data_IF_579031524886
#
_entry.id   IF_579031524886
#
_cell.length_a   1.000
_cell.length_b   1.000
_cell.length_c   1.000
_cell.angle_alpha   90.00
_cell.angle_beta   90.00
_cell.angle_gamma   90.00
#
_symmetry.space_group_name_H-M   'P 1'
#
loop_
_entity.id
_entity.type
_entity.pdbx_description
1 polymer ?
#
# COMPACT_ATOMS: atom_id res chain seq x y z
N UNK A 1 5.51 9.26 -1.84
CA UNK A 1 6.55 8.77 -2.69
C UNK A 1 7.24 7.44 -1.71
N UNK A 2 7.61 7.05 -3.00
CA UNK A 2 8.25 5.32 -2.55
C UNK A 2 8.40 5.49 -1.46
N UNK A 3 8.64 3.56 -0.51
CA UNK A 3 8.48 3.95 1.12
C UNK A 3 10.46 2.90 0.98
N UNK A 4 10.08 2.01 -0.06
CA UNK A 4 11.12 0.85 0.52
C UNK A 4 12.54 0.88 -0.78
N UNK A 5 12.36 1.27 -1.65
CA UNK A 5 13.35 1.76 -3.02
C UNK A 5 13.00 2.85 -3.45
N UNK A 6 14.13 3.39 -3.97
CA UNK A 6 14.82 4.96 -4.54
C UNK A 6 14.77 4.78 -5.99
N UNK A 7 13.72 5.87 -6.72
CA UNK A 7 14.07 5.82 -8.20
C UNK A 7 15.20 5.58 -8.98
N UNK A 8 16.41 5.80 -7.82
CA UNK A 8 17.95 5.82 -8.12
C UNK A 8 18.44 4.48 -8.48
N UNK A 9 18.05 3.59 -6.83
CA UNK A 9 17.90 2.12 -7.09
C UNK A 9 17.59 1.37 -8.47
N UNK A 10 15.95 2.01 -8.66
CA UNK A 10 15.31 1.09 -9.56
C UNK A 10 15.72 1.23 -11.03
N UNK A 11 16.66 2.43 -11.49
CA UNK A 11 17.22 3.21 -12.42
C UNK A 11 19.02 2.26 -12.51
N UNK A 12 19.45 1.67 -11.66
CA UNK A 12 20.31 1.06 -11.80
C UNK A 12 19.95 -0.26 -12.45
N UNK A 13 18.99 -0.69 -11.80
CA UNK A 13 18.85 -2.07 -11.74
C UNK A 13 18.13 -2.61 -13.67
N UNK A 14 17.82 -1.44 -13.92
CA UNK A 14 16.84 -1.16 -15.64
C UNK A 14 18.28 -0.48 -16.37
N UNK A 15 19.30 -0.23 -15.85
CA UNK A 15 20.36 0.54 -16.49
C UNK A 15 20.13 1.56 -17.44
N UNK A 16 19.33 2.23 -17.13
CA UNK A 16 18.39 3.51 -17.77
C UNK A 16 18.77 4.91 -17.21
N UNK A 17 19.09 5.35 -18.50
CA UNK A 17 19.89 7.09 -17.75
C UNK A 17 18.40 7.99 -17.04
N UNK A 18 19.17 9.11 -16.27
CA UNK A 18 18.33 10.13 -16.04
C UNK A 18 17.77 10.76 -17.34
N UNK A 19 18.29 10.80 -18.01
CA UNK A 19 17.47 11.59 -19.23
C UNK A 19 16.53 11.51 -20.43
N UNK A 20 16.21 9.94 -20.20
CA UNK A 20 15.60 9.14 -20.42
C UNK A 20 14.31 8.92 -19.67
N UNK A 21 14.48 8.99 -18.40
CA UNK A 21 13.18 8.19 -17.04
C UNK A 21 13.80 9.11 -16.42
N UNK A 22 12.64 9.92 -16.02
CA UNK A 22 12.70 11.06 -14.48
C UNK A 22 12.50 10.08 -13.54
N UNK A 23 12.83 10.72 -12.56
CA UNK A 23 12.78 10.29 -10.55
C UNK A 23 11.16 10.36 -10.90
N UNK A 24 10.31 10.86 -11.16
CA UNK A 24 9.04 11.38 -11.21
C UNK A 24 8.30 10.08 -11.92
N UNK A 25 8.81 10.12 -12.94
CA UNK A 25 8.71 8.28 -13.96
C UNK A 25 8.28 6.94 -12.71
N UNK A 26 9.66 7.10 -12.74
CA UNK A 26 10.14 5.80 -11.89
C UNK A 26 9.59 6.00 -10.73
N UNK A 27 9.38 6.99 -9.76
CA UNK A 27 8.71 6.95 -8.26
C UNK A 27 7.44 6.27 -8.53
N UNK A 28 6.50 6.52 -9.71
CA UNK A 28 5.18 6.17 -9.83
C UNK A 28 4.83 4.59 -10.12
N UNK A 29 6.17 4.22 -10.85
CA UNK A 29 6.27 2.66 -11.01
C UNK A 29 6.46 1.67 -9.54
N UNK A 30 7.11 2.91 -9.03
CA UNK A 30 7.48 2.03 -7.66
C UNK A 30 6.43 1.78 -6.59
N UNK A 31 5.74 3.28 -6.71
CA UNK A 31 4.83 3.56 -6.03
C UNK A 31 3.39 2.56 -6.27
N UNK A 32 2.98 2.08 -7.55
CA UNK A 32 2.57 1.11 -8.36
C UNK A 32 2.81 -0.50 -7.72
N UNK A 33 4.08 -0.79 -7.88
CA UNK A 33 4.83 -1.92 -7.17
C UNK A 33 4.48 -1.83 -5.30
N UNK A 34 4.89 -0.98 -5.14
CA UNK A 34 4.08 -1.09 -3.46
C UNK A 34 2.89 -1.03 -3.58
N UNK A 35 2.42 -0.93 -4.31
CA UNK A 35 0.37 -0.62 -4.11
C UNK A 35 0.05 -2.32 -4.21
N UNK A 36 0.93 -3.41 -4.69
CA UNK A 36 0.53 -4.43 -5.14
C UNK A 36 1.30 -5.44 -3.98
N UNK A 37 2.92 -4.90 -3.46
CA UNK A 37 3.10 -5.63 -2.48
C UNK A 37 2.97 -5.50 -0.97
N UNK A 38 3.26 -4.52 -0.47
CA UNK A 38 2.65 -4.15 0.80
C UNK A 38 1.26 -4.49 1.23
N UNK A 39 0.20 -4.20 0.63
CA UNK A 39 -1.03 -4.66 1.32
C UNK A 39 -0.88 -6.54 1.72
N UNK A 40 -0.26 -7.05 1.18
CA UNK A 40 -0.22 -8.64 1.33
C UNK A 40 0.40 -8.47 2.84
N UNK A 41 1.52 -7.82 3.13
CA UNK A 41 2.11 -7.94 4.23
C UNK A 41 1.54 -7.81 5.51
N UNK A 42 1.85 -8.49 6.72
CA UNK A 42 1.64 -8.31 7.74
C UNK A 42 1.75 -6.89 8.14
N UNK A 43 0.45 -6.60 8.99
CA UNK A 43 0.73 -4.62 9.81
C UNK A 43 0.14 -4.12 10.75
N UNK A 44 -0.06 -3.25 11.52
CA UNK A 44 -0.65 -2.70 12.26
C UNK A 44 -1.61 -1.81 11.28
N UNK A 45 -2.31 -2.65 10.19
CA UNK A 45 -3.08 -1.50 9.56
C UNK A 45 -4.49 -2.48 8.88
N UNK A 46 -5.55 -1.56 8.92
CA UNK A 46 -6.78 -2.10 8.45
C UNK A 46 -7.25 -1.41 6.99
N UNK A 47 -8.41 -1.77 6.13
CA UNK A 47 -9.14 -1.50 5.24
C UNK A 47 -10.44 -0.62 6.10
N UNK A 48 -10.64 0.21 6.14
CA UNK A 48 -12.21 1.21 6.30
C UNK A 48 -13.29 0.53 5.21
N UNK A 49 -14.11 0.18 5.81
CA UNK A 49 -15.49 -0.33 5.35
C UNK A 49 -16.45 0.90 5.27
N UNK A 50 -16.40 1.60 6.24
CA UNK A 50 -17.41 2.07 6.53
C UNK A 50 -17.50 2.94 8.20
N UNK A 51 -18.12 4.05 7.96
CA UNK A 51 -17.73 4.97 9.15
C UNK A 51 -19.42 5.78 9.65
N UNK A 52 -19.21 5.92 10.91
CA UNK A 52 -20.86 6.76 11.50
C UNK A 52 -20.55 7.26 12.11
N UNK A 53 -21.14 8.80 12.66
CA UNK A 53 -20.81 9.84 14.05
C UNK A 53 -22.24 10.16 14.44
N UNK A 54 -21.86 9.65 15.82
CA UNK A 54 -23.04 10.03 16.56
C UNK A 54 -22.24 10.48 17.95
N UNK A 55 -23.10 11.40 18.43
CA UNK A 55 -22.56 12.38 19.85
C UNK A 55 -21.56 12.95 19.79
N UNK A 56 -20.56 13.06 18.85
CA UNK A 56 -19.08 13.69 18.80
C UNK A 56 -18.28 12.51 18.85
N UNK A 57 -18.62 11.40 17.96
CA UNK A 57 -17.92 10.19 18.27
C UNK A 57 -18.30 9.08 16.64
N UNK A 58 -16.65 9.27 16.13
CA UNK A 58 -17.35 8.38 14.78
C UNK A 58 -16.66 7.21 15.24
N UNK A 59 -17.69 6.09 14.32
CA UNK A 59 -17.35 4.86 15.21
C UNK A 59 -16.92 4.45 13.31
N UNK A 60 -15.87 3.22 13.25
CA UNK A 60 -15.25 2.79 11.79
C UNK A 60 -15.61 1.55 12.00
N UNK A 61 -16.05 0.37 10.93
CA UNK A 61 -15.65 -0.05 10.90
C UNK A 61 -14.54 -1.09 9.69
N UNK A 62 -14.09 -1.71 9.88
CA UNK A 62 -12.62 -2.82 9.68
C UNK A 62 -13.36 -3.76 8.75
N UNK A 63 -12.24 -4.18 7.92
CA UNK A 63 -12.46 -5.17 6.99
C UNK A 63 -12.33 -6.48 7.63
N UNK A 64 -11.11 -6.92 8.65
CA UNK A 64 -10.45 -7.79 9.41
C UNK A 64 -10.48 -7.22 10.63
N UNK A 65 -10.20 -8.13 11.18
CA UNK A 65 -10.62 -8.27 13.26
C UNK A 65 -9.18 -6.82 13.09
N UNK A 66 -9.45 -5.55 13.56
CA UNK A 66 -8.46 -4.69 14.27
C UNK A 66 -7.73 -5.08 15.24
N UNK A 67 -6.38 -4.89 15.32
CA UNK A 67 -5.12 -4.76 16.48
C UNK A 67 -5.21 -3.58 17.22
N UNK A 68 -6.01 -2.75 16.99
CA UNK A 68 -5.98 -1.20 17.55
C UNK A 68 -6.43 -1.16 18.89
N UNK A 69 -5.63 -0.20 19.96
CA UNK A 69 -6.23 -0.23 21.09
C UNK A 69 -6.17 1.25 21.63
N UNK A 70 -7.07 1.35 22.82
CA UNK A 70 -7.39 2.75 23.10
C UNK A 70 -6.26 3.51 23.57
N UNK A 71 -6.72 4.97 23.59
CA UNK A 71 -5.16 5.99 23.15
C UNK A 71 -4.14 5.67 21.92
N UNK A 72 -4.32 4.50 21.52
CA UNK A 72 -3.35 4.71 20.31
C UNK A 72 -3.78 5.35 19.22
N UNK A 73 -2.54 6.27 19.11
CA UNK A 73 -2.69 7.22 17.80
C UNK A 73 -2.42 5.84 16.43
N UNK A 74 -3.63 6.57 15.34
CA UNK A 74 -3.70 5.99 13.98
C UNK A 74 -3.59 7.18 13.23
N UNK A 75 -3.04 6.59 12.07
CA UNK A 75 -3.14 7.34 10.58
C UNK A 75 -4.42 6.78 9.89
N UNK A 76 -5.51 7.65 9.67
CA UNK A 76 -6.76 7.78 8.94
C UNK A 76 -6.40 8.59 7.23
N UNK A 77 -6.70 7.23 6.49
CA UNK A 77 -6.91 7.99 5.50
C UNK A 77 -7.89 7.23 4.28
N UNK A 78 -8.50 8.15 3.22
CA UNK A 78 -9.33 7.89 2.18
C UNK A 78 -11.08 7.79 3.03
N UNK A 79 -11.07 8.58 3.86
CA UNK A 79 -12.57 8.87 4.45
C UNK A 79 -13.14 10.46 4.29
N UNK A 80 -12.84 11.31 4.89
CA UNK A 80 -13.44 12.59 4.88
C UNK A 80 -12.50 13.32 5.22
N UNK A 81 -11.79 14.88 5.11
CA UNK A 81 -11.31 15.40 5.03
C UNK A 81 -11.17 15.92 6.76
N UNK A 82 -12.02 16.45 7.48
CA UNK A 82 -12.03 16.34 8.69
C UNK A 82 -11.40 14.97 9.63
N UNK A 83 -11.52 13.65 8.83
CA UNK A 83 -11.64 12.56 10.30
C UNK A 83 -10.09 11.73 9.07
N UNK A 84 -9.11 12.30 8.46
CA UNK A 84 -8.11 12.17 7.71
C UNK A 84 -7.11 12.67 8.45
N UNK A 85 -6.08 11.57 8.09
CA UNK A 85 -4.78 12.56 9.16
C UNK A 85 -4.45 11.59 10.84
N UNK A 86 -3.54 12.19 11.65
CA UNK A 86 -3.36 11.65 13.19
C UNK A 86 -4.83 11.85 13.42
N UNK A 87 -4.90 10.69 14.37
CA UNK A 87 -6.72 10.34 15.04
C UNK A 87 -5.56 9.52 16.36
N UNK A 88 -6.93 9.95 17.90
CA UNK A 88 -6.58 8.99 18.64
C UNK A 88 -7.68 8.21 19.06
N UNK A 89 -7.56 6.61 19.00
CA UNK A 89 -8.70 5.68 19.47
C UNK A 89 -9.30 6.02 20.85
N UNK A 90 -10.49 6.42 20.71
CA UNK A 90 -11.30 6.59 22.20
C UNK A 90 -11.90 5.10 22.54
N UNK A 91 -12.03 3.97 21.77
CA UNK A 91 -12.62 2.86 21.93
C UNK A 91 -12.52 2.13 21.18
N UNK A 92 -12.10 1.10 21.61
CA UNK A 92 -11.68 -0.51 20.32
C UNK A 92 -13.28 -1.29 20.46
N UNK A 93 -13.77 -1.11 21.47
CA UNK A 93 -15.51 -1.55 21.55
C UNK A 93 -14.78 -3.31 22.00
N UNK A 94 -15.77 -4.15 22.09
CA UNK A 94 -15.96 -5.89 22.49
C UNK A 94 -15.96 -6.37 21.76
N UNK A 95 -15.50 -5.44 20.49
CA UNK A 95 -15.97 -6.28 18.60
C UNK A 95 -14.57 -5.98 18.08
N UNK A 96 -14.45 -7.11 17.24
CA UNK A 96 -13.00 -6.89 16.98
C UNK A 96 -12.86 -5.75 15.63
N UNK A 97 -14.21 -5.61 14.89
CA UNK A 97 -14.19 -5.18 13.49
C UNK A 97 -14.70 -3.66 13.80
N UNK A 98 -14.44 -2.96 14.88
CA UNK A 98 -14.67 -1.59 15.21
C UNK A 98 -13.43 -1.11 16.14
N UNK A 99 -13.71 0.21 15.91
CA UNK A 99 -12.81 1.41 16.50
C UNK A 99 -13.42 2.76 16.81
N UNK A 100 -13.34 3.35 17.71
CA UNK A 100 -13.84 5.28 17.61
C UNK A 100 -12.70 6.20 18.00
N UNK A 101 -13.11 7.31 17.31
CA UNK A 101 -12.21 8.47 17.76
C UNK A 101 -13.13 9.37 17.96
N UNK A 102 -12.73 10.73 19.07
CA UNK A 102 -13.59 11.43 18.89
C UNK A 102 -13.14 12.61 17.42
N UNK A 103 -14.76 13.53 17.73
CA UNK A 103 -14.59 14.32 16.58
C UNK A 103 -15.61 15.34 16.75
N UNK A 104 -15.72 16.60 16.03
CA UNK A 104 -16.38 17.75 16.45
C UNK A 104 -17.54 17.49 15.37
N UNK A 105 -17.67 16.49 14.20
CA UNK A 105 -18.43 16.80 12.66
C UNK A 105 -19.78 16.28 13.01
N UNK A 106 -20.46 16.82 12.36
CA UNK A 106 -22.22 16.23 12.72
C UNK A 106 -22.49 15.25 12.88
N UNK A 107 -23.26 14.73 13.55
CA UNK A 107 -24.08 13.30 13.61
C UNK A 107 -24.50 12.82 12.10
N UNK A 108 -24.13 11.97 11.46
CA UNK A 108 -24.27 11.19 10.53
C UNK A 108 -24.76 9.48 10.50
N UNK A 109 -25.38 9.17 9.53
CA UNK A 109 -25.68 8.17 9.78
C UNK A 109 -24.68 6.74 8.54
N UNK A 110 -24.63 5.72 8.97
CA UNK A 110 -23.40 4.74 8.11
C UNK A 110 -23.47 5.03 6.88
N UNK A 111 -22.09 5.56 6.72
CA UNK A 111 -21.76 5.89 5.45
C UNK A 111 -20.38 4.70 4.64
N UNK A 112 -21.04 3.88 3.67
CA UNK A 112 -20.06 2.81 3.07
C UNK A 112 -18.74 3.66 2.52
N UNK A 113 -17.42 3.09 2.30
CA UNK A 113 -16.57 3.77 1.79
C UNK A 113 -16.13 3.27 0.39
N UNK A 114 -16.11 3.80 -0.56
CA UNK A 114 -16.05 3.49 -2.01
C UNK A 114 -15.27 4.37 -2.70
N UNK A 115 -13.98 4.20 -3.14
CA UNK A 115 -13.31 3.32 -2.53
C UNK A 115 -12.79 3.36 -0.46
N UNK A 116 -12.34 2.00 -0.21
CA UNK A 116 -12.12 1.94 0.78
C UNK A 116 -11.06 2.75 1.57
N UNK A 117 -11.83 2.93 2.68
CA UNK A 117 -10.25 3.87 3.76
C UNK A 117 -9.57 2.94 4.07
N UNK A 118 -8.47 4.04 4.60
CA UNK A 118 -7.39 2.57 5.41
C UNK A 118 -6.95 3.46 6.91
N UNK A 119 -6.27 2.62 8.24
CA UNK A 119 -6.38 3.34 8.99
C UNK A 119 -5.04 1.96 9.75
N UNK A 120 -3.95 3.04 10.01
CA UNK A 120 -2.48 2.04 10.65
C UNK A 120 -2.17 2.75 11.80
N UNK A 121 -1.61 2.57 12.35
CA UNK A 121 -0.83 2.62 13.96
C UNK A 121 0.29 3.45 13.35
N UNK A 122 0.18 4.41 13.60
CA UNK A 122 1.10 6.09 13.38
C UNK A 122 2.81 5.42 13.62
N UNK A 123 3.56 5.19 12.33
CA UNK A 123 4.71 4.39 12.41
C UNK A 123 5.00 3.28 12.33
N UNK A 124 3.71 2.24 12.42
CA UNK A 124 3.87 1.15 12.47
C UNK A 124 3.34 0.80 10.71
N UNK A 125 3.02 1.10 9.55
CA UNK A 125 2.32 1.26 8.20
C UNK A 125 3.53 0.29 7.34
N UNK A 126 3.32 -0.81 6.23
CA UNK A 126 3.50 -1.53 6.21
C UNK A 126 4.85 -1.44 5.34
N UNK A 127 4.87 0.26 4.69
CA UNK A 127 6.07 0.67 4.61
C UNK A 127 7.32 1.07 5.25
N UNK A 128 6.85 1.06 6.50
CA UNK A 128 7.64 1.79 7.50
C UNK A 128 8.15 0.50 8.67
N UNK A 129 7.33 -0.66 8.15
CA UNK A 129 8.12 -1.60 9.17
C UNK A 129 9.31 -2.62 8.41
N UNK A 130 8.48 -2.31 6.88
CA UNK A 130 9.84 -3.44 6.16
C UNK A 130 11.15 -2.12 5.26
N UNK A 131 10.99 -1.52 5.86
CA UNK A 131 12.06 -0.53 5.27
C UNK A 131 13.06 -0.80 4.83
N UNK A 132 13.68 -1.65 5.54
CA UNK A 132 15.15 -1.92 5.83
C UNK A 132 15.39 -3.52 5.03
N UNK A 133 14.15 -4.19 4.76
CA UNK A 133 13.68 -5.27 4.88
C UNK A 133 14.57 -6.00 2.47
N UNK A 134 15.40 -7.19 2.87
CA UNK A 134 16.03 -6.91 1.92
C UNK A 134 15.08 -8.07 0.55
N UNK A 135 14.19 -8.96 1.24
CA UNK A 135 13.46 -9.83 0.70
C UNK A 135 12.20 -8.81 -0.26
N UNK A 136 11.67 -7.72 0.81
CA UNK A 136 10.85 -6.87 0.78
C UNK A 136 11.37 -6.12 -0.80
N UNK A 137 12.46 -5.22 -0.24
CA UNK A 137 13.33 -4.88 -1.60
C UNK A 137 13.13 -5.55 -3.07
N UNK A 138 13.59 -6.57 -2.91
CA UNK A 138 13.76 -7.71 -4.05
C UNK A 138 12.67 -7.62 -4.48
N UNK A 139 11.59 -8.19 -3.91
CA UNK A 139 10.30 -8.19 -4.14
C UNK A 139 9.42 -7.04 -5.28
N UNK A 140 9.72 -6.06 -4.72
CA UNK A 140 9.35 -4.54 -5.41
C UNK A 140 10.02 -4.34 -6.38
N UNK A 141 11.65 -4.41 -6.00
CA UNK A 141 11.91 -4.03 -7.23
C UNK A 141 11.77 -5.54 -8.63
N UNK A 142 11.54 -6.56 -8.07
CA UNK A 142 10.96 -7.33 -9.64
C UNK A 142 9.64 -6.61 -9.84
N UNK A 143 8.56 -6.35 -9.00
CA UNK A 143 7.56 -6.11 -9.84
C UNK A 143 7.59 -4.48 -10.69
N UNK A 144 8.63 -3.47 -9.85
CA UNK A 144 8.21 -2.66 -10.80
C UNK A 144 9.32 -2.61 -12.09
N UNK A 145 10.27 -3.55 -12.03
CA UNK A 145 11.10 -3.84 -13.44
C UNK A 145 10.00 -4.75 -14.69
N UNK A 146 8.81 -5.56 -13.93
CA UNK A 146 7.72 -5.90 -14.77
C UNK A 146 6.90 -4.95 -15.14
N UNK A 147 6.26 -4.10 -14.30
CA UNK A 147 5.56 -3.05 -14.07
C UNK A 147 6.33 -1.42 -15.87
N UNK A 148 7.99 -1.95 -15.66
CA UNK A 148 8.62 -0.73 -16.51
C UNK A 148 8.69 -1.62 -17.82
N UNK A 149 9.14 -2.94 -17.68
CA UNK A 149 9.24 -3.40 -18.98
C UNK A 149 7.60 -3.75 -19.87
N UNK A 150 6.60 -3.68 -19.22
CA UNK A 150 5.07 -3.93 -20.07
C UNK A 150 4.37 -2.85 -20.30
N UNK A 151 5.11 -1.55 -19.78
CA UNK A 151 5.09 -0.22 -20.47
C UNK A 151 5.92 0.06 -21.41
N UNK A 152 7.07 -0.19 -21.42
CA UNK A 152 7.75 0.50 -22.49
C UNK A 152 7.82 -0.37 -23.84
N UNK A 153 7.80 -2.20 -23.66
CA UNK A 153 7.28 -2.80 -24.51
C UNK A 153 5.92 -2.35 -25.29
N UNK A 154 4.74 -1.86 -24.45
CA UNK A 154 3.58 -1.83 -25.63
C UNK A 154 3.90 -0.01 -26.15
N UNK A 155 4.79 0.38 -25.63
CA UNK A 155 5.16 1.65 -26.37
C UNK A 155 5.66 1.91 -27.96
N UNK A 156 6.37 0.56 -28.19
CA UNK A 156 6.69 0.71 -29.32
C UNK A 156 8.52 0.95 -28.81
N UNK A 157 9.26 0.64 -30.27
CA UNK A 157 10.88 0.63 -29.80
C UNK A 157 11.26 2.38 -29.72
N UNK A 158 12.51 1.97 -28.32
CA UNK A 158 13.34 2.80 -27.83
C UNK A 158 14.40 3.10 -28.84
N UNK A 159 14.53 4.36 -29.60
CA UNK A 159 14.94 4.58 -30.70
C UNK A 159 16.28 4.53 -30.14
N UNK A 160 17.49 4.19 -30.67
CA UNK A 160 18.88 3.85 -29.88
C UNK A 160 19.08 2.88 -28.98
N UNK A 161 18.89 2.21 -28.40
CA UNK A 161 19.47 0.93 -27.99
C UNK A 161 19.59 0.03 -28.28
N UNK A 162 20.52 -1.19 -28.89
CA UNK A 162 20.06 -2.39 -28.96
C UNK A 162 19.54 -3.50 -28.50
N UNK A 163 18.39 -3.35 -27.65
CA UNK A 163 17.16 -3.73 -26.77
C UNK A 163 16.33 -4.13 -27.83
N UNK A 164 16.23 -5.60 -28.60
CA UNK A 164 15.40 -6.29 -29.20
C UNK A 164 14.33 -7.11 -27.86
N UNK A 165 13.02 -6.12 -27.80
CA UNK A 165 12.33 -6.63 -26.84
C UNK A 165 11.88 -7.66 -27.34
N UNK A 166 12.56 -8.83 -26.47
CA UNK A 166 11.71 -10.33 -26.74
C UNK A 166 10.24 -9.89 -26.25
N UNK A 167 8.62 -10.72 -27.07
CA UNK A 167 8.02 -10.46 -26.74
C UNK A 167 7.54 -10.44 -25.22
N UNK A 168 7.36 -9.89 -24.53
CA UNK A 168 6.93 -9.74 -22.97
C UNK A 168 5.65 -10.79 -22.72
N UNK A 169 6.10 -12.17 -22.54
CA UNK A 169 4.92 -12.45 -21.79
C UNK A 169 5.45 -12.30 -20.35
N UNK A 170 4.42 -11.85 -19.84
CA UNK A 170 4.58 -11.06 -18.24
C UNK A 170 4.59 -13.04 -17.51
N UNK A 171 5.45 -12.91 -17.33
CA UNK A 171 5.57 -14.48 -16.66
C UNK A 171 4.98 -15.30 -15.98
N UNK A 172 4.75 -16.13 -16.26
CA UNK A 172 3.69 -17.36 -15.43
C UNK A 172 3.54 -16.96 -14.33
N UNK A 173 5.24 -17.00 -13.85
CA UNK A 173 5.98 -17.35 -12.57
C UNK A 173 6.18 -15.96 -11.54
N UNK A 174 6.09 -14.82 -12.44
CA UNK A 174 5.79 -13.36 -11.20
C UNK A 174 5.16 -13.65 -10.20
N UNK A 175 4.09 -13.58 -9.72
CA UNK A 175 3.38 -13.99 -8.82
C UNK A 175 4.29 -15.10 -7.85
N UNK A 176 4.23 -16.18 -8.51
CA UNK A 176 4.98 -17.20 -7.55
C UNK A 176 6.30 -16.61 -7.42
N UNK A 177 7.28 -16.32 -7.75
CA UNK A 177 8.42 -15.43 -7.30
C UNK A 177 8.05 -14.18 -6.33
N UNK A 178 7.26 -13.34 -6.34
CA UNK A 178 7.24 -12.60 -5.59
C UNK A 178 6.58 -13.26 -3.88
N UNK A 179 5.75 -14.41 -4.08
CA UNK A 179 5.32 -14.73 -3.09
C UNK A 179 5.94 -15.77 -2.43
N UNK A 180 7.24 -16.11 -3.09
CA UNK A 180 8.24 -16.82 -2.42
C UNK A 180 8.77 -15.74 -1.36
N UNK A 181 9.70 -14.69 -1.70
CA UNK A 181 9.94 -13.85 -1.26
C UNK A 181 9.44 -13.16 0.01
N UNK A 182 7.92 -12.89 0.17
CA UNK A 182 7.09 -12.16 1.20
C UNK A 182 6.30 -13.57 1.68
N UNK A 183 6.60 -14.62 1.45
CA UNK A 183 5.80 -15.59 2.01
C UNK A 183 5.84 -15.57 4.19
N UNK A 184 6.71 -15.48 4.14
CA UNK A 184 6.88 -15.61 5.56
C UNK A 184 6.73 -14.56 6.37
N UNK A 185 5.89 -13.08 5.20
CA UNK A 185 5.61 -12.09 5.91
C UNK A 185 3.88 -12.02 5.67
N UNK A 186 3.51 -12.64 5.16
CA UNK A 186 2.05 -12.68 4.23
C UNK A 186 0.94 -12.64 5.67
N UNK A 187 0.12 -12.17 5.52
CA UNK A 187 -1.01 -12.55 6.75
C UNK A 187 -1.94 -13.19 5.99
N UNK A 188 -2.05 -14.55 6.58
CA UNK A 188 -2.74 -15.92 6.58
C UNK A 188 -4.34 -15.31 6.02
N UNK A 189 -4.63 -13.97 6.72
CA UNK A 189 -6.20 -14.08 6.43
C UNK A 189 -6.65 -13.34 5.16
N UNK A 190 -5.23 -12.24 4.57
CA UNK A 190 -5.76 -11.82 3.53
C UNK A 190 -5.56 -12.82 1.52
N UNK A 191 -5.07 -13.81 2.10
CA UNK A 191 -5.23 -14.89 1.13
C UNK A 191 -7.01 -15.64 0.99
N UNK A 192 -7.72 -15.84 2.25
CA UNK A 192 -8.79 -16.53 1.99
C UNK A 192 -10.29 -15.41 1.00
N UNK A 193 -9.70 -14.45 0.35
CA UNK A 193 -10.59 -13.75 -0.49
C UNK A 193 -10.67 -13.57 -1.46
#
# INVERSE_FOLDING_TARGET
MPNIITASQLRKVLGVSSSLFDDAYLNNIIESAEGVVLPLLESYSNRLQGYEIKNGTAVFTTQLPNLFVENQTLTISGVSTALNGSQTVTSTYLRPYFFSIATNEADLNYQPLIPQGYAYVSGKSAGEIYAADPDIENAITIVSVEIFQSITAAGGQIEGVDFVPAPFRMGRNLPARVYSLIAKYVEVGSMAQ
#
